data_IF_234692537216
#
_entry.id   IF_234692537216
#
_cell.length_a   1.000
_cell.length_b   1.000
_cell.length_c   1.000
_cell.angle_alpha   90.00
_cell.angle_beta   90.00
_cell.angle_gamma   90.00
#
_symmetry.space_group_name_H-M   'P 1'
#
loop_
_entity.id
_entity.type
_entity.pdbx_description
1 polymer ?
#
# COMPACT_ATOMS: atom_id res chain seq x y z
N UNK A 1 37.01 10.33 6.50
CA UNK A 1 35.81 11.37 7.47
C UNK A 1 35.05 9.66 7.77
N UNK A 2 34.70 10.69 9.33
CA UNK A 2 33.97 9.49 9.87
C UNK A 2 32.54 9.44 9.35
N UNK A 3 32.12 8.02 8.78
CA UNK A 3 31.35 7.86 8.52
C UNK A 3 30.03 7.65 9.54
N UNK A 4 29.38 8.45 9.94
CA UNK A 4 28.16 8.19 10.88
C UNK A 4 27.57 6.93 11.24
N UNK A 5 27.48 6.63 12.19
CA UNK A 5 26.34 5.01 11.81
C UNK A 5 25.60 5.73 12.52
N UNK A 6 24.13 4.73 11.58
CA UNK A 6 22.69 4.90 11.49
C UNK A 6 22.25 4.06 11.85
N UNK A 7 20.92 3.83 12.13
CA UNK A 7 20.17 2.52 13.11
C UNK A 7 19.49 2.19 12.21
N UNK A 8 19.35 0.82 11.95
CA UNK A 8 18.43 0.11 11.03
C UNK A 8 17.21 -0.16 11.78
N UNK A 9 16.33 -0.28 11.48
CA UNK A 9 14.82 -1.02 11.49
C UNK A 9 14.09 -1.53 10.41
N UNK A 10 12.91 -2.18 10.59
CA UNK A 10 11.71 -2.64 10.11
C UNK A 10 10.61 -2.34 10.50
N UNK A 11 10.02 -1.51 9.52
CA UNK A 11 8.19 -1.19 9.94
C UNK A 11 6.85 -1.38 8.90
N UNK A 12 6.31 -2.10 9.03
CA UNK A 12 5.09 -2.27 8.40
C UNK A 12 4.51 -1.42 7.45
N UNK A 13 4.43 -1.58 6.14
CA UNK A 13 4.14 -0.68 5.36
C UNK A 13 3.43 -1.60 4.26
N UNK A 14 2.86 -0.39 3.31
CA UNK A 14 1.48 -0.99 2.22
C UNK A 14 1.94 -0.80 0.54
N UNK A 15 1.54 -1.27 -0.19
CA UNK A 15 1.42 -0.97 -1.28
C UNK A 15 -0.21 -1.43 -1.72
N UNK A 16 -0.53 -0.15 -2.22
CA UNK A 16 -1.89 -0.81 -2.52
C UNK A 16 -2.43 -0.70 -3.64
N UNK A 17 -3.24 -2.26 -3.30
CA UNK A 17 -4.22 -2.63 -4.71
C UNK A 17 -4.60 -1.44 -5.68
N UNK A 18 -5.14 -2.18 -6.42
CA UNK A 18 -6.28 -1.29 -7.32
C UNK A 18 -6.20 -1.82 -8.83
N UNK A 19 -7.83 -1.10 -8.74
CA UNK A 19 -8.50 -1.53 -10.50
C UNK A 19 -8.60 -0.24 -11.19
N UNK A 20 -7.22 0.24 -12.31
CA UNK A 20 -7.15 1.00 -12.93
C UNK A 20 -8.56 1.52 -13.98
N UNK A 21 -7.98 2.69 -14.44
CA UNK A 21 -8.83 3.50 -15.35
C UNK A 21 -9.68 1.92 -16.84
N UNK A 22 -8.52 1.59 -17.25
CA UNK A 22 -8.43 0.55 -18.26
C UNK A 22 -8.98 -0.95 -17.55
N UNK A 23 -9.04 -0.96 -16.62
CA UNK A 23 -9.76 -2.04 -16.02
C UNK A 23 -8.77 -3.19 -15.45
N UNK A 24 -7.12 -2.65 -15.79
CA UNK A 24 -6.38 -3.21 -15.27
C UNK A 24 -6.53 -3.43 -13.69
N UNK A 25 -5.61 -4.47 -13.21
CA UNK A 25 -5.56 -4.84 -11.74
C UNK A 25 -4.12 -4.76 -11.16
N UNK A 26 -3.59 -3.37 -9.79
CA UNK A 26 -2.77 -3.66 -9.54
C UNK A 26 -2.89 -4.43 -8.04
N UNK A 27 -2.01 -4.93 -7.91
CA UNK A 27 -1.62 -5.98 -6.33
C UNK A 27 -1.70 -5.48 -5.38
N UNK A 28 -2.22 -5.63 -3.94
CA UNK A 28 -2.14 -5.18 -2.58
C UNK A 28 -1.19 -5.80 -2.42
N UNK A 29 0.34 -5.40 -1.78
CA UNK A 29 1.05 -5.99 -0.91
C UNK A 29 1.36 -5.04 0.97
N UNK A 30 1.20 -6.48 1.38
CA UNK A 30 1.80 -5.80 2.75
C UNK A 30 3.39 -6.24 2.94
N UNK A 31 4.01 -5.94 3.09
CA UNK A 31 5.55 -6.00 3.81
C UNK A 31 6.24 -4.91 4.49
N UNK A 32 7.69 -5.25 4.47
CA UNK A 32 8.22 -4.55 5.77
C UNK A 32 9.38 -3.47 5.20
N UNK A 33 9.47 -2.69 5.51
CA UNK A 33 9.92 -1.15 5.10
C UNK A 33 11.17 -1.21 5.61
N UNK A 34 12.49 -0.58 4.98
CA UNK A 34 13.61 -0.80 5.32
C UNK A 34 13.20 1.09 5.67
N UNK A 35 14.47 0.67 7.85
CA UNK A 35 14.02 1.97 8.36
C UNK A 35 15.59 2.48 8.40
N UNK A 36 16.11 3.40 7.70
CA UNK A 36 17.24 3.86 8.01
C UNK A 36 17.15 5.19 9.29
N UNK A 37 17.43 5.06 10.12
CA UNK A 37 17.99 6.40 10.90
C UNK A 37 16.16 7.17 11.44
N UNK A 38 15.78 6.05 12.06
CA UNK A 38 14.13 6.44 12.36
C UNK A 38 12.97 6.63 10.99
N UNK A 39 13.48 6.29 9.48
CA UNK A 39 12.54 7.08 8.89
C UNK A 39 12.71 5.87 7.53
N UNK A 40 11.48 5.75 7.16
CA UNK A 40 11.36 4.50 5.73
C UNK A 40 12.23 4.73 4.59
N UNK A 41 13.12 4.27 4.22
CA UNK A 41 13.73 4.40 2.73
C UNK A 41 12.57 3.82 1.59
N UNK A 42 12.19 3.29 2.10
CA UNK A 42 10.72 3.77 0.25
C UNK A 42 10.24 5.17 0.45
N UNK A 43 9.75 5.70 1.52
CA UNK A 43 10.30 7.29 1.26
C UNK A 43 11.09 8.23 0.94
N UNK A 44 12.54 8.06 0.59
CA UNK A 44 12.98 8.42 0.08
C UNK A 44 13.24 8.60 -1.48
N UNK A 45 12.06 7.52 -2.05
CA UNK A 45 12.24 6.80 -3.36
C UNK A 45 11.23 7.74 -4.14
N UNK A 46 11.07 8.84 -3.96
CA UNK A 46 9.68 9.40 -4.43
C UNK A 46 8.89 9.09 -6.08
N UNK A 47 9.53 8.53 -6.57
CA UNK A 47 8.86 7.99 -7.87
C UNK A 47 8.75 6.62 -8.16
N UNK A 48 8.89 5.54 -7.35
CA UNK A 48 8.88 4.23 -7.67
C UNK A 48 7.51 3.48 -6.94
N UNK A 49 6.94 2.79 -7.78
CA UNK A 49 6.19 1.59 -7.02
C UNK A 49 6.87 0.29 -7.37
N UNK A 50 7.29 -0.12 -5.38
CA UNK A 50 7.88 -0.77 -5.55
C UNK A 50 7.97 -1.29 -3.90
N UNK A 51 8.31 -2.52 -3.50
CA UNK A 51 8.30 -3.43 -2.17
C UNK A 51 9.63 -3.73 -2.15
N UNK A 52 9.36 -3.64 -1.05
CA UNK A 52 11.05 -4.78 -0.50
C UNK A 52 10.67 -6.41 -0.61
N UNK A 53 11.77 -7.47 -0.98
CA UNK A 53 11.56 -8.70 -1.09
C UNK A 53 10.87 -9.59 0.65
N UNK A 54 10.37 -8.40 1.47
CA UNK A 54 10.27 -9.11 2.77
C UNK A 54 8.58 -8.57 2.66
N UNK A 55 8.23 -8.94 1.72
CA UNK A 55 6.80 -9.36 1.52
C UNK A 55 6.18 -10.02 2.72
N UNK A 56 4.36 -9.91 2.61
CA UNK A 56 3.69 -10.77 3.65
C UNK A 56 3.42 -12.25 3.23
N UNK A 57 3.13 -11.81 1.57
CA UNK A 57 2.14 -12.93 0.81
C UNK A 57 3.70 -14.37 0.55
N UNK A 58 4.63 -14.10 0.73
CA UNK A 58 5.87 -14.95 0.22
C UNK A 58 5.71 -16.01 1.52
N UNK A 59 5.68 -17.33 1.11
CA UNK A 59 5.80 -18.79 1.58
C UNK A 59 7.11 -18.50 2.88
N UNK A 60 6.97 -19.00 4.28
CA UNK A 60 8.07 -18.77 5.05
C UNK A 60 10.09 -19.32 4.87
N UNK A 61 9.32 -20.12 4.09
CA UNK A 61 10.90 -20.41 3.39
C UNK A 61 11.63 -19.60 2.77
N UNK A 62 10.77 -18.98 1.69
CA UNK A 62 11.11 -18.12 0.74
C UNK A 62 11.57 -16.95 1.78
N UNK A 63 10.93 -16.15 2.68
CA UNK A 63 11.27 -14.89 3.64
C UNK A 63 12.18 -15.43 4.30
N UNK A 64 12.27 -16.60 4.43
CA UNK A 64 13.94 -17.03 5.51
C UNK A 64 15.17 -17.26 4.63
N UNK A 65 14.97 -17.23 3.11
CA UNK A 65 16.07 -17.02 2.14
C UNK A 65 16.35 -15.39 1.67
N UNK A 66 15.37 -14.49 1.86
CA UNK A 66 15.37 -13.34 1.90
C UNK A 66 16.17 -12.72 2.86
N UNK A 67 15.46 -13.04 3.97
CA UNK A 67 16.41 -12.78 5.62
C UNK A 67 18.07 -13.49 5.39
N UNK A 68 18.35 -14.33 5.06
CA UNK A 68 19.42 -14.79 4.72
C UNK A 68 20.53 -14.13 3.84
N UNK A 69 19.59 -13.71 2.93
CA UNK A 69 20.61 -12.77 1.54
C UNK A 69 21.28 -11.60 2.31
N UNK A 70 20.13 -10.86 3.02
CA UNK A 70 20.28 -9.43 3.61
C UNK A 70 21.43 -9.68 4.67
N UNK A 71 21.49 -11.01 5.79
CA UNK A 71 22.45 -11.10 6.56
C UNK A 71 23.66 -11.70 6.06
N UNK A 72 24.06 -11.43 4.59
CA UNK A 72 25.21 -11.79 4.08
C UNK A 72 25.81 -13.09 4.07
N UNK A 73 24.69 -14.28 4.69
CA UNK A 73 25.34 -15.68 4.86
C UNK A 73 24.94 -16.48 3.69
N UNK A 74 24.56 -15.50 2.54
CA UNK A 74 24.53 -16.22 1.07
C UNK A 74 25.30 -15.46 0.39
N UNK A 75 25.01 -15.75 -1.07
CA UNK A 75 26.54 -15.11 -1.90
C UNK A 75 25.49 -14.12 -2.47
N UNK A 76 25.32 -12.87 -3.08
CA UNK A 76 24.89 -11.63 -3.48
C UNK A 76 23.72 -12.21 -4.60
N UNK A 77 22.77 -11.81 -5.04
CA UNK A 77 22.25 -12.51 -5.92
C UNK A 77 21.95 -11.77 -7.42
N UNK A 78 22.98 -10.61 -7.62
CA UNK A 78 23.47 -9.74 -8.24
C UNK A 78 24.85 -9.49 -8.74
N UNK A 79 25.97 -9.26 -9.79
CA UNK A 79 26.98 -8.73 -10.05
C UNK A 79 27.53 -7.74 -9.10
N UNK A 80 28.90 -7.56 -8.60
CA UNK A 80 28.96 -6.49 -8.10
C UNK A 80 28.56 -6.81 -6.25
N UNK A 81 28.18 -7.63 -5.79
CA UNK A 81 27.52 -7.65 -4.49
C UNK A 81 26.81 -7.03 -4.32
N UNK A 82 25.31 -6.85 -5.37
CA UNK A 82 24.21 -6.33 -5.59
C UNK A 82 23.10 -6.95 -4.74
N UNK A 83 22.24 -6.22 -3.82
CA UNK A 83 20.70 -6.97 -3.24
C UNK A 83 19.78 -5.73 -3.60
N UNK A 84 18.84 -7.06 -4.54
CA UNK A 84 17.79 -6.06 -4.47
C UNK A 84 16.82 -5.50 -3.24
N UNK A 85 16.66 -4.35 -2.58
CA UNK A 85 16.09 -4.15 -2.22
C UNK A 85 14.60 -3.24 -1.81
N UNK A 86 14.07 -2.98 -3.14
CA UNK A 86 12.55 -2.40 -3.76
C UNK A 86 12.64 -3.08 -5.24
N UNK A 87 11.95 -4.18 -5.64
CA UNK A 87 11.41 -4.98 -6.79
C UNK A 87 9.91 -4.32 -7.19
N UNK A 88 9.58 -4.74 -8.37
CA UNK A 88 8.32 -4.27 -9.35
C UNK A 88 7.38 -5.30 -8.46
N UNK A 89 6.58 -4.64 -7.85
CA UNK A 89 4.99 -5.73 -7.00
C UNK A 89 4.83 -6.46 -7.86
N UNK A 90 4.65 -6.60 -9.34
CA UNK A 90 3.61 -7.32 -9.87
C UNK A 90 4.47 -8.41 -10.35
N UNK A 91 6.18 -8.34 -10.90
CA UNK A 91 6.83 -9.73 -11.37
C UNK A 91 8.27 -9.50 -11.00
N UNK A 92 8.60 -9.16 -10.01
CA UNK A 92 9.77 -8.83 -9.14
C UNK A 92 10.62 -8.62 -9.82
N UNK A 93 10.91 -8.78 -11.53
CA UNK A 93 11.95 -8.53 -12.38
C UNK A 93 12.58 -7.49 -12.13
N UNK A 94 13.78 -7.82 -12.02
CA UNK A 94 14.67 -5.90 -12.88
C UNK A 94 14.35 -5.60 -14.01
N UNK A 95 13.87 -5.63 -14.96
CA UNK A 95 13.18 -5.30 -15.97
C UNK A 95 12.18 -4.38 -16.36
N UNK A 96 11.76 -4.47 -15.40
CA UNK A 96 10.40 -3.19 -14.39
C UNK A 96 11.12 -2.06 -13.81
N UNK A 97 12.35 -2.61 -13.49
CA UNK A 97 13.26 -1.74 -12.62
C UNK A 97 13.11 -1.96 -11.11
N UNK A 98 14.14 -2.20 -10.41
CA UNK A 98 14.80 -2.63 -8.86
C UNK A 98 15.79 -1.66 -8.29
N UNK A 99 15.69 -1.36 -7.12
CA UNK A 99 16.48 -0.81 -6.37
C UNK A 99 17.06 -1.89 -5.88
N UNK A 100 18.48 -1.70 -6.14
CA UNK A 100 19.50 -2.58 -5.83
C UNK A 100 20.78 -1.27 -5.14
N UNK A 101 21.59 -2.09 -3.87
CA UNK A 101 22.37 -1.02 -3.32
C UNK A 101 23.67 -2.26 -3.17
N UNK A 102 24.72 -2.23 -3.10
CA UNK A 102 25.63 -3.05 -2.55
C UNK A 102 25.86 -3.31 -1.18
N UNK A 103 25.62 -4.23 -0.49
CA UNK A 103 25.97 -4.79 0.76
C UNK A 103 27.34 -5.34 1.36
N UNK A 104 27.79 -4.97 1.59
CA UNK A 104 29.40 -5.58 2.28
C UNK A 104 29.97 -5.27 3.78
N UNK A 105 30.25 -6.40 4.19
CA UNK A 105 30.57 -6.59 5.91
C UNK A 105 32.15 -5.57 6.03
N UNK A 106 31.93 -4.78 7.03
CA UNK A 106 33.07 -4.21 7.33
C UNK A 106 33.27 -4.12 8.46
N UNK A 107 34.06 -5.24 9.12
CA UNK A 107 34.59 -6.18 10.25
C UNK A 107 33.39 -6.63 10.71
N UNK A 108 32.77 -5.78 12.44
CA UNK A 108 31.58 -6.33 12.54
C UNK A 108 30.32 -5.74 11.73
N UNK A 109 30.32 -4.57 11.45
CA UNK A 109 29.24 -3.88 10.86
C UNK A 109 28.57 -4.35 9.63
N UNK A 110 27.55 -3.59 8.71
CA UNK A 110 27.65 -3.49 7.60
C UNK A 110 27.37 -2.28 7.09
N UNK A 111 27.79 -2.41 5.56
CA UNK A 111 27.59 -0.58 4.91
C UNK A 111 26.39 -1.15 4.11
N UNK A 112 26.14 0.11 3.54
CA UNK A 112 24.81 -0.24 2.10
C UNK A 112 25.52 0.87 1.42
N UNK A 113 25.89 0.90 0.30
CA UNK A 113 26.24 2.08 -0.49
C UNK A 113 25.57 1.67 -2.15
N UNK A 114 25.92 2.67 -2.88
CA UNK A 114 26.02 2.99 -4.25
C UNK A 114 24.09 2.60 -4.83
N UNK A 115 23.24 3.15 -4.48
CA UNK A 115 22.19 2.56 -4.23
C UNK A 115 21.94 3.20 -6.02
N UNK A 116 20.81 2.56 -6.86
CA UNK A 116 20.77 2.43 -8.13
C UNK A 116 19.15 1.85 -8.84
N UNK A 117 18.46 2.51 -9.57
CA UNK A 117 17.43 1.69 -10.08
C UNK A 117 18.16 1.01 -11.01
N UNK A 118 18.17 -0.26 -11.07
CA UNK A 118 18.11 -1.33 -12.42
C UNK A 118 17.48 -1.64 -12.59
N UNK A 119 17.62 -1.67 -14.13
CA UNK A 119 16.84 -1.89 -15.17
C UNK A 119 17.09 -3.75 -15.59
N UNK A 120 18.61 -3.46 -15.58
CA UNK A 120 19.58 -4.62 -16.32
C UNK A 120 20.70 -5.22 -15.56
N UNK A 121 21.32 -6.13 -16.08
CA UNK A 121 22.70 -7.02 -15.10
C UNK A 121 23.55 -5.87 -14.90
N UNK A 122 24.05 -4.78 -15.80
CA UNK A 122 25.39 -4.11 -15.88
C UNK A 122 24.32 -2.16 -14.57
N UNK A 123 24.61 -1.90 -14.07
CA UNK A 123 23.77 -1.08 -13.51
C UNK A 123 24.60 0.49 -13.93
N UNK A 124 23.88 1.47 -13.90
CA UNK A 124 24.91 2.87 -14.37
C UNK A 124 24.54 3.82 -13.10
N UNK A 125 25.73 3.31 -12.31
CA UNK A 125 25.67 4.28 -11.09
C UNK A 125 25.20 5.95 -11.12
N UNK A 126 26.49 6.56 -12.14
CA UNK A 126 26.49 7.90 -12.40
C UNK A 126 24.91 8.44 -12.94
N UNK A 127 24.05 7.79 -14.02
CA UNK A 127 22.69 7.87 -14.76
C UNK A 127 21.59 7.55 -13.48
N UNK A 128 21.49 6.10 -13.14
CA UNK A 128 20.33 5.75 -12.49
C UNK A 128 20.79 5.72 -11.00
N UNK A 129 21.82 6.37 -10.29
CA UNK A 129 22.26 6.46 -8.78
C UNK A 129 21.02 7.21 -7.79
N UNK A 130 21.10 7.23 -6.84
CA UNK A 130 20.47 7.76 -5.94
C UNK A 130 21.08 8.62 -5.29
N UNK A 131 21.74 9.50 -5.63
CA UNK A 131 23.03 10.66 -5.43
C UNK A 131 22.33 11.33 -4.52
N UNK A 132 22.52 10.94 -2.83
CA UNK A 132 22.01 10.86 -1.75
C UNK A 132 21.61 10.21 -0.81
N UNK A 133 21.59 9.39 -1.04
CA UNK A 133 21.36 7.96 -0.20
C UNK A 133 22.55 7.55 0.02
N UNK A 134 22.67 6.58 0.85
CA UNK A 134 24.13 6.57 1.88
C UNK A 134 25.23 7.02 1.44
N UNK A 135 26.59 6.18 1.85
CA UNK A 135 26.58 4.98 2.52
C UNK A 135 26.16 4.98 3.43
N UNK A 136 24.95 4.23 4.08
CA UNK A 136 24.88 3.69 5.98
C UNK A 136 25.77 2.33 6.18
N UNK A 137 26.08 3.05 7.39
CA UNK A 137 26.85 2.09 8.11
C UNK A 137 25.95 2.15 9.58
N UNK A 138 26.01 0.78 10.01
CA UNK A 138 24.78 0.17 10.47
C UNK A 138 25.79 -0.53 11.76
N UNK A 139 25.40 -0.55 12.93
CA UNK A 139 26.22 -1.90 13.87
C UNK A 139 25.47 -3.07 13.64
N UNK A 140 26.66 -4.07 13.32
CA UNK A 140 26.24 -5.08 12.73
C UNK A 140 25.70 -5.86 13.92
N UNK A 141 25.28 -5.74 15.41
CA UNK A 141 24.71 -6.62 16.22
C UNK A 141 23.01 -5.73 15.94
N UNK A 142 23.04 -4.72 15.86
CA UNK A 142 21.75 -4.24 15.67
C UNK A 142 21.04 -4.60 14.30
N UNK A 143 21.94 -4.77 13.40
CA UNK A 143 21.10 -4.73 12.05
C UNK A 143 20.99 -6.73 12.00
N UNK A 144 21.80 -7.05 12.64
CA UNK A 144 21.37 -8.63 12.50
C UNK A 144 20.39 -9.38 13.15
N UNK A 145 20.19 -8.15 14.97
CA UNK A 145 19.03 -8.65 15.67
C UNK A 145 17.91 -8.42 14.84
N UNK A 146 17.67 -7.30 14.42
CA UNK A 146 16.39 -6.68 13.41
C UNK A 146 15.70 -7.73 12.56
N UNK A 147 16.86 -8.25 11.80
CA UNK A 147 16.66 -9.37 10.50
C UNK A 147 16.14 -10.94 11.32
N UNK A 148 16.63 -11.25 12.76
CA UNK A 148 16.53 -12.32 12.89
C UNK A 148 15.31 -12.52 13.75
N UNK A 149 15.00 -11.69 13.80
CA UNK A 149 13.66 -11.51 14.60
C UNK A 149 12.60 -11.83 14.17
N UNK A 150 12.85 -11.89 12.47
CA UNK A 150 11.60 -12.29 11.61
C UNK A 150 11.69 -13.90 11.52
N UNK A 151 12.97 -14.42 11.59
CA UNK A 151 13.16 -16.01 11.80
C UNK A 151 12.15 -16.77 12.69
N UNK A 152 11.35 -17.50 13.22
CA UNK A 152 10.67 -17.76 13.84
C UNK A 152 11.41 -19.98 13.49
N UNK A 153 11.07 -20.34 14.88
CA UNK A 153 11.86 -21.37 14.67
C UNK A 153 10.77 -23.02 14.54
N UNK A 154 8.98 -22.31 13.78
CA UNK A 154 8.46 -23.22 13.93
C UNK A 154 7.42 -22.57 12.52
N UNK A 155 8.17 -22.10 11.49
CA UNK A 155 8.00 -21.81 10.09
C UNK A 155 6.80 -20.64 10.14
N UNK A 156 6.37 -20.12 11.19
CA UNK A 156 5.30 -19.14 11.50
C UNK A 156 5.93 -18.03 11.12
N UNK A 157 4.97 -16.79 10.51
CA UNK A 157 5.74 -15.64 10.72
C UNK A 157 5.52 -14.54 11.71
N UNK A 158 6.70 -13.78 12.61
CA UNK A 158 7.05 -13.41 13.46
C UNK A 158 5.66 -12.84 14.52
N UNK A 159 5.45 -12.20 14.72
CA UNK A 159 4.10 -11.63 15.14
C UNK A 159 4.24 -10.69 14.93
N UNK A 160 3.27 -9.71 13.73
CA UNK A 160 3.69 -8.53 13.32
C UNK A 160 3.79 -8.40 12.13
N UNK A 161 4.14 -9.43 11.74
CA UNK A 161 3.75 -9.54 10.10
C UNK A 161 2.21 -9.80 9.59
N UNK A 162 1.43 -8.96 9.19
CA UNK A 162 0.36 -8.48 8.96
C UNK A 162 -0.50 -10.30 8.10
N UNK A 163 -1.19 -11.14 8.59
CA UNK A 163 -1.97 -11.61 7.67
C UNK A 163 -2.53 -10.88 6.64
N UNK A 164 -2.70 -11.03 5.02
CA UNK A 164 -2.82 -10.67 4.03
C UNK A 164 -4.62 -10.41 4.54
N UNK A 165 -4.93 -8.77 4.21
CA UNK A 165 -6.06 -7.87 4.46
C UNK A 165 -7.36 -8.75 4.39
N UNK A 166 -8.03 -8.86 5.10
CA UNK A 166 -9.58 -9.32 5.19
C UNK A 166 -10.81 -7.93 5.13
N UNK A 167 -11.75 -7.98 4.43
CA UNK A 167 -12.72 -7.46 4.25
C UNK A 167 -14.22 -8.56 4.42
N UNK A 168 -14.90 -7.74 5.35
CA UNK A 168 -15.99 -8.62 5.63
C UNK A 168 -17.50 -7.93 4.46
N UNK A 169 -17.83 -8.06 3.66
CA UNK A 169 -19.03 -7.35 2.99
C UNK A 169 -20.61 -7.70 3.34
N UNK A 170 -20.98 -6.78 3.94
CA UNK A 170 -22.58 -7.13 4.07
C UNK A 170 -23.73 -6.23 3.43
N UNK A 171 -25.01 -7.10 2.91
CA UNK A 171 -26.41 -6.77 2.29
C UNK A 171 -26.34 -7.47 1.79
N UNK A 172 -27.99 -6.97 0.64
CA UNK A 172 -28.72 -8.31 -0.08
C UNK A 172 -28.22 -7.96 -1.83
N UNK A 173 -27.54 -7.11 -2.01
CA UNK A 173 -27.38 -6.89 -3.31
C UNK A 173 -26.04 -8.39 -4.07
N UNK A 174 -26.34 -9.57 -3.66
CA UNK A 174 -25.45 -10.48 -3.69
C UNK A 174 -24.48 -10.19 -5.18
N UNK A 175 -25.18 -9.70 -6.23
CA UNK A 175 -24.30 -9.79 -7.37
C UNK A 175 -23.34 -8.63 -7.46
N UNK A 176 -23.46 -7.16 -6.75
CA UNK A 176 -22.89 -6.26 -6.82
C UNK A 176 -21.45 -6.45 -5.62
N UNK A 177 -21.35 -7.19 -4.58
CA UNK A 177 -20.75 -7.57 -3.49
C UNK A 177 -19.98 -8.95 -4.21
N UNK A 178 -20.43 -9.60 -5.18
CA UNK A 178 -19.96 -10.83 -5.45
C UNK A 178 -18.39 -10.46 -6.45
N UNK A 179 -18.76 -9.45 -7.42
CA UNK A 179 -17.89 -8.92 -8.37
C UNK A 179 -16.74 -8.02 -7.19
N UNK A 180 -17.63 -7.09 -6.15
CA UNK A 180 -16.57 -6.28 -5.04
C UNK A 180 -15.34 -7.64 -4.44
N UNK A 181 -16.05 -8.64 -4.45
CA UNK A 181 -14.99 -10.30 -3.23
C UNK A 181 -14.56 -10.54 -4.88
N UNK A 182 -14.90 -10.54 -5.85
CA UNK A 182 -14.20 -11.52 -6.97
C UNK A 182 -12.90 -10.33 -7.21
N UNK A 183 -13.15 -8.76 -7.14
CA UNK A 183 -11.98 -7.53 -7.66
C UNK A 183 -11.26 -7.63 -6.03
N UNK A 184 -11.61 -7.51 -5.32
CA UNK A 184 -10.88 -7.70 -3.55
C UNK A 184 -9.81 -8.99 -4.06
N UNK A 185 -10.27 -10.01 -4.33
CA UNK A 185 -9.45 -11.17 -3.96
C UNK A 185 -8.18 -10.89 -5.01
N UNK A 186 -8.56 -10.66 -6.15
CA UNK A 186 -7.36 -10.58 -7.40
C UNK A 186 -6.29 -9.60 -7.04
N UNK A 187 -6.52 -8.54 -6.53
CA UNK A 187 -5.84 -7.29 -5.31
C UNK A 187 -5.43 -7.95 -4.48
N UNK A 188 -5.52 -9.50 -4.38
CA UNK A 188 -4.66 -10.17 -2.65
C UNK A 188 -5.73 -9.66 -1.48
N UNK A 189 -6.39 -9.24 -1.12
CA UNK A 189 -7.45 -8.49 -0.41
C UNK A 189 -8.22 -9.88 -0.20
N UNK A 190 -8.90 -10.68 0.91
CA UNK A 190 -9.60 -11.68 1.58
C UNK A 190 -10.93 -11.26 1.41
N UNK A 191 -11.78 -11.15 0.92
CA UNK A 191 -13.53 -11.21 1.10
C UNK A 191 -14.33 -12.09 1.12
N UNK A 192 -15.28 -11.85 2.45
CA UNK A 192 -16.11 -12.45 2.46
C UNK A 192 -17.80 -11.90 2.84
N UNK A 193 -18.30 -12.39 2.38
CA UNK A 193 -20.40 -11.80 2.18
C UNK A 193 -20.82 -12.66 3.38
N UNK A 194 -21.46 -11.60 3.66
CA UNK A 194 -22.73 -12.35 5.10
C UNK A 194 -23.69 -11.09 4.72
N UNK A 195 -25.01 -11.47 5.23
CA UNK A 195 -25.93 -10.66 5.24
C UNK A 195 -26.35 -9.95 6.17
N UNK A 196 -25.83 -10.57 7.59
CA UNK A 196 -25.38 -9.60 8.76
C UNK A 196 -24.38 -10.75 9.65
N UNK A 197 -23.93 -9.86 10.42
CA UNK A 197 -22.77 -9.99 11.62
C UNK A 197 -22.98 -9.70 13.24
N UNK A 198 -23.79 -9.32 13.38
CA UNK A 198 -23.90 -8.84 14.62
C UNK A 198 -24.52 -9.99 15.64
N UNK A 199 -24.05 -11.57 15.63
CA UNK A 199 -24.17 -12.32 16.22
C UNK A 199 -23.13 -13.49 16.15
N UNK A 200 -21.85 -12.79 15.56
CA UNK A 200 -20.69 -13.70 15.42
C UNK A 200 -20.17 -13.46 16.55
N UNK A 201 -18.91 -14.21 16.47
CA UNK A 201 -17.97 -14.58 17.25
C UNK A 201 -16.88 -13.51 17.00
N UNK A 202 -16.45 -13.38 18.90
CA UNK A 202 -15.56 -12.21 18.67
C UNK A 202 -14.41 -12.34 17.89
N UNK A 203 -13.70 -13.83 17.93
CA UNK A 203 -12.37 -13.88 17.51
C UNK A 203 -12.54 -14.16 15.74
N UNK A 204 -13.94 -14.03 15.10
CA UNK A 204 -14.25 -14.07 13.43
C UNK A 204 -13.71 -12.81 13.12
N UNK A 205 -14.82 -11.94 13.98
CA UNK A 205 -14.60 -10.40 13.66
C UNK A 205 -13.25 -9.67 13.74
N UNK A 206 -12.91 -10.32 14.57
CA UNK A 206 -11.01 -9.45 14.72
C UNK A 206 -10.08 -10.24 13.42
N UNK A 207 -10.54 -10.52 12.39
CA UNK A 207 -9.98 -11.12 11.40
C UNK A 207 -10.31 -10.11 10.17
N UNK A 208 -11.22 -9.48 10.39
CA UNK A 208 -11.41 -8.15 9.30
C UNK A 208 -10.61 -7.00 9.50
N UNK A 209 -9.80 -6.39 8.41
CA UNK A 209 -9.64 -5.49 8.88
C UNK A 209 -10.73 -3.55 7.97
N UNK A 210 -11.70 -4.70 7.02
CA UNK A 210 -12.74 -3.91 6.48
C UNK A 210 -14.21 -4.17 6.92
N UNK A 211 -15.48 -3.43 6.92
CA UNK A 211 -16.49 -3.82 6.98
C UNK A 211 -17.30 -2.94 5.95
N UNK A 212 -17.74 -4.00 4.88
CA UNK A 212 -18.61 -2.66 3.70
C UNK A 212 -19.80 -2.61 3.82
N UNK A 213 -20.48 -2.17 4.09
CA UNK A 213 -21.64 -1.82 4.07
C UNK A 213 -22.79 -1.66 2.57
N UNK A 214 -23.48 -2.62 1.98
CA UNK A 214 -24.39 -2.36 1.14
C UNK A 214 -25.31 -1.06 1.11
N UNK A 215 -25.06 -0.11 0.14
CA UNK A 215 -26.27 0.84 0.12
C UNK A 215 -27.52 0.54 0.61
N UNK A 216 -28.05 -0.69 0.64
CA UNK A 216 -29.75 -0.79 1.00
C UNK A 216 -29.72 -0.80 2.25
N UNK A 217 -28.27 -1.49 3.11
CA UNK A 217 -28.38 -1.62 4.78
C UNK A 217 -28.89 -0.85 5.21
N UNK A 218 -29.66 -1.25 6.48
CA UNK A 218 -30.26 -0.13 7.41
C UNK A 218 -29.74 0.68 8.21
N UNK A 219 -29.84 2.09 8.74
CA UNK A 219 -28.91 2.30 9.81
C UNK A 219 -29.13 1.98 11.15
N UNK A 220 -29.99 0.77 11.41
CA UNK A 220 -30.18 0.72 12.85
C UNK A 220 -29.13 -1.15 12.63
N UNK A 221 -29.36 -1.79 11.44
CA UNK A 221 -28.72 -2.48 10.77
C UNK A 221 -26.66 -2.83 11.20
N UNK A 222 -27.03 -1.46 10.51
CA UNK A 222 -25.44 -0.90 10.58
C UNK A 222 -24.72 -0.40 11.82
N UNK A 223 -25.46 0.26 12.45
CA UNK A 223 -25.29 0.57 13.85
C UNK A 223 -24.69 -1.03 14.85
N UNK A 224 -26.08 -2.12 14.56
CA UNK A 224 -25.59 -3.28 15.68
C UNK A 224 -24.53 -4.13 15.19
N UNK A 225 -24.07 -3.80 13.53
CA UNK A 225 -22.81 -4.32 13.28
C UNK A 225 -21.35 -3.55 14.05
N UNK A 226 -21.65 -2.43 13.81
CA UNK A 226 -20.65 -1.39 14.57
C UNK A 226 -20.87 -2.27 16.13
N UNK A 227 -21.72 -1.94 16.89
CA UNK A 227 -22.07 -2.33 18.30
C UNK A 227 -21.12 -3.42 18.39
N UNK A 228 -21.10 -4.83 17.57
CA UNK A 228 -20.75 -6.18 17.54
C UNK A 228 -19.40 -5.92 17.40
N UNK A 229 -18.66 -5.71 16.50
CA UNK A 229 -16.96 -4.82 15.82
C UNK A 229 -16.93 -4.34 17.35
N UNK A 230 -17.09 -3.43 17.85
CA UNK A 230 -16.92 -2.67 19.09
C UNK A 230 -16.17 -3.22 20.21
N UNK A 231 -17.95 -4.27 20.47
CA UNK A 231 -17.82 -5.38 21.75
C UNK A 231 -16.59 -6.23 21.77
N UNK A 232 -16.22 -6.74 20.25
CA UNK A 232 -15.39 -8.00 20.22
C UNK A 232 -13.62 -7.19 19.94
N UNK A 233 -13.37 -6.27 20.55
CA UNK A 233 -12.44 -4.75 20.09
C UNK A 233 -11.68 -4.88 18.61
N UNK A 234 -12.88 -5.05 18.14
CA UNK A 234 -11.75 -5.05 16.69
C UNK A 234 -11.34 -3.83 16.28
N UNK A 235 -10.19 -3.57 15.33
CA UNK A 235 -10.23 -2.37 14.60
C UNK A 235 -10.81 -2.40 13.18
N UNK A 236 -11.69 -2.87 12.82
CA UNK A 236 -11.94 -3.03 11.49
C UNK A 236 -12.53 -1.52 11.38
N UNK A 237 -12.26 -1.13 10.35
CA UNK A 237 -13.36 0.31 9.59
C UNK A 237 -14.44 0.02 8.81
N UNK A 238 -15.47 0.21 9.48
CA UNK A 238 -17.01 0.07 8.88
C UNK A 238 -17.02 1.33 7.90
N UNK A 239 -17.81 0.94 6.62
CA UNK A 239 -17.41 1.37 5.28
C UNK A 239 -18.79 1.23 4.96
N UNK A 240 -19.29 2.81 4.56
CA UNK A 240 -20.47 3.02 3.90
C UNK A 240 -20.22 3.00 1.69
N UNK A 241 -21.01 1.68 1.14
CA UNK A 241 -20.66 1.77 0.06
C UNK A 241 -21.31 3.14 -0.73
N UNK A 242 -20.15 4.11 -1.45
CA UNK A 242 -20.77 4.90 -2.09
C UNK A 242 -21.57 5.32 -3.30
N UNK A 243 -21.49 4.07 -4.20
CA UNK A 243 -22.32 4.17 -5.10
C UNK A 243 -21.69 2.42 -5.37
N UNK A 244 -22.61 1.49 -6.30
CA UNK A 244 -22.57 0.53 -6.92
C UNK A 244 -21.10 0.11 -7.91
N UNK A 245 -20.26 0.73 -8.01
CA UNK A 245 -19.18 1.25 -8.83
C UNK A 245 -17.74 0.19 -8.16
N UNK A 246 -17.62 -0.75 -8.94
CA UNK A 246 -16.69 -2.32 -8.07
C UNK A 246 -15.41 -1.09 -7.71
N UNK A 247 -14.69 -0.40 -9.12
CA UNK A 247 -13.46 0.47 -8.90
C UNK A 247 -13.41 0.86 -7.37
N UNK A 248 -14.57 2.06 -7.27
CA UNK A 248 -14.57 2.86 -6.31
C UNK A 248 -14.76 2.75 -5.30
N UNK A 249 -15.72 1.19 -4.95
CA UNK A 249 -15.73 0.40 -3.74
C UNK A 249 -14.67 -0.60 -2.99
N UNK A 250 -13.77 -0.74 -4.11
CA UNK A 250 -12.52 -1.13 -3.87
C UNK A 250 -11.13 -0.10 -3.46
N UNK A 251 -11.31 1.10 -3.92
CA UNK A 251 -10.78 2.01 -3.35
C UNK A 251 -10.87 2.37 -1.95
N UNK A 252 -12.27 2.37 -1.58
CA UNK A 252 -13.39 2.66 -0.14
C UNK A 252 -12.36 2.02 0.43
N UNK A 253 -12.42 0.54 0.27
CA UNK A 253 -12.02 -0.34 1.02
C UNK A 253 -10.31 -0.98 1.54
N UNK A 254 -9.92 0.18 0.28
CA UNK A 254 -8.04 0.04 0.24
C UNK A 254 -7.83 1.18 1.47
N UNK A 255 -8.39 2.14 1.57
CA UNK A 255 -8.12 3.69 1.96
C UNK A 255 -8.69 3.26 3.64
N UNK A 256 -9.80 2.34 3.71
CA UNK A 256 -10.07 1.34 5.08
C UNK A 256 -9.19 1.18 5.96
N UNK A 257 -8.20 0.12 5.16
CA UNK A 257 -7.43 -1.02 5.53
C UNK A 257 -6.03 -0.51 6.00
N UNK A 258 -5.98 1.00 4.92
CA UNK A 258 -4.65 1.67 5.08
C UNK A 258 -4.34 2.20 6.48
N UNK A 259 -3.32 1.55 7.47
CA UNK A 259 -2.89 1.58 8.61
C UNK A 259 -1.55 2.55 9.08
N UNK A 260 -1.71 2.95 7.59
CA UNK A 260 -0.01 4.18 7.63
C UNK A 260 -0.79 4.80 8.95
N UNK A 261 0.41 5.54 9.69
CA UNK A 261 0.64 6.43 10.44
C UNK A 261 0.21 7.96 9.41
N UNK A 262 -0.42 8.84 10.23
CA UNK A 262 -0.65 10.03 9.48
C UNK A 262 0.86 10.99 9.07
N UNK A 263 1.83 10.74 9.85
CA UNK A 263 3.25 11.43 9.85
C UNK A 263 3.91 10.60 8.91
N UNK A 264 3.30 9.53 8.50
CA UNK A 264 4.49 8.56 7.03
C UNK A 264 3.57 8.68 6.14
N UNK A 265 2.36 9.25 5.97
CA UNK A 265 1.56 9.41 4.91
C UNK A 265 2.28 10.72 3.85
N UNK A 266 2.46 10.40 2.39
CA UNK A 266 2.46 10.86 1.22
C UNK A 266 1.03 11.66 1.10
N UNK A 267 -0.22 11.15 0.82
CA UNK A 267 -0.95 11.29 0.54
C UNK A 267 -1.91 11.37 1.96
N UNK A 268 -1.93 12.60 2.03
CA UNK A 268 -2.88 13.08 3.18
C UNK A 268 -4.15 13.71 3.08
N UNK A 269 -4.86 13.83 2.08
CA UNK A 269 -6.05 14.08 1.90
C UNK A 269 -6.91 14.05 0.08
N UNK A 270 -7.60 14.21 0.41
CA UNK A 270 -8.44 14.88 -1.20
C UNK A 270 -9.59 15.35 -0.40
N UNK A 271 -9.95 16.29 -1.29
CA UNK A 271 -11.20 17.20 -0.92
C UNK A 271 -11.59 17.86 -2.13
N UNK A 272 -12.92 18.53 -2.50
CA UNK A 272 -13.58 18.63 -3.92
C UNK A 272 -13.94 20.35 -2.82
N UNK A 273 -13.32 21.63 -3.89
CA UNK A 273 -14.64 22.87 -3.19
C UNK A 273 -15.87 22.63 -3.49
N UNK A 274 -16.49 22.94 -2.83
CA UNK A 274 -17.83 23.65 -3.50
C UNK A 274 -18.36 24.70 -4.00
N UNK A 275 -18.83 24.52 -5.20
CA UNK A 275 -19.40 25.26 -6.42
C UNK A 275 -18.21 25.88 -7.40
N UNK A 276 -16.84 25.25 -6.96
CA UNK A 276 -15.80 25.35 -7.95
C UNK A 276 -15.16 24.04 -8.54
N UNK A 277 -15.16 23.61 -10.10
CA UNK A 277 -15.00 22.50 -10.46
C UNK A 277 -13.25 22.10 -9.91
N UNK A 278 -13.32 22.03 -8.82
CA UNK A 278 -11.59 21.58 -8.09
C UNK A 278 -11.41 20.71 -7.36
N UNK A 279 -10.70 20.16 -7.51
CA UNK A 279 -10.23 19.18 -6.04
C UNK A 279 -9.13 19.52 -5.71
N UNK A 280 -8.84 19.44 -4.59
CA UNK A 280 -7.60 20.05 -3.25
C UNK A 280 -6.88 18.37 -2.80
N UNK A 281 -5.41 18.13 -3.52
CA UNK A 281 -5.14 17.34 -3.08
C UNK A 281 -3.43 17.33 -2.55
N UNK A 282 -3.56 16.97 -0.54
CA UNK A 282 -2.40 17.41 0.04
C UNK A 282 -1.44 16.24 -0.15
N UNK A 283 -0.36 16.74 0.15
CA UNK A 283 0.65 16.05 0.05
C UNK A 283 1.94 15.61 1.05
N UNK A 284 1.90 14.99 1.63
CA UNK A 284 3.54 15.17 2.60
C UNK A 284 4.54 15.58 2.42
N UNK A 285 5.26 14.47 1.22
CA UNK A 285 6.71 14.22 1.07
C UNK A 285 6.36 14.36 -0.82
N UNK A 286 7.18 14.49 -1.49
CA UNK A 286 7.23 14.18 -2.90
C UNK A 286 6.64 13.27 -3.71
N UNK A 287 5.74 13.20 -4.40
CA UNK A 287 5.17 11.40 -5.13
C UNK A 287 4.76 12.03 -5.87
N UNK A 288 4.36 10.73 -7.04
CA UNK A 288 3.48 11.13 -8.19
C UNK A 288 2.19 10.50 -7.77
N UNK A 289 1.18 11.20 -7.86
CA UNK A 289 -0.52 11.56 -7.84
C UNK A 289 -1.53 10.95 -9.14
N UNK A 290 -1.93 10.17 -9.06
CA UNK A 290 -3.30 9.77 -10.40
C UNK A 290 -4.50 10.28 -9.85
N UNK A 291 -5.20 11.01 -10.19
CA UNK A 291 -6.06 11.49 -9.63
C UNK A 291 -7.43 10.75 -11.16
N UNK A 292 -8.44 10.32 -10.43
CA UNK A 292 -9.65 9.23 -11.41
C UNK A 292 -10.95 9.99 -10.52
N UNK A 293 -12.05 9.73 -11.56
CA UNK A 293 -13.31 10.35 -11.40
C UNK A 293 -14.10 9.20 -11.66
N UNK A 294 -14.96 8.65 -10.68
CA UNK A 294 -16.01 7.49 -11.39
C UNK A 294 -17.59 8.74 -11.25
N UNK A 295 -18.29 8.09 -11.99
CA UNK A 295 -19.51 8.21 -11.53
C UNK A 295 -20.75 7.28 -12.49
N UNK A 296 -21.87 7.68 -12.22
CA UNK A 296 -22.87 6.53 -12.64
C UNK A 296 -23.43 7.70 -13.97
N UNK A 297 -23.50 7.24 -15.55
CA UNK A 297 -24.75 7.57 -16.30
C UNK A 297 -26.22 7.44 -15.64
N UNK A 298 -26.74 8.21 -16.86
CA UNK A 298 -28.58 8.23 -16.33
C UNK A 298 -28.99 7.01 -16.33
N UNK A 299 -27.86 5.24 -17.22
CA UNK A 299 -28.19 4.10 -17.26
C UNK A 299 -28.10 3.68 -16.21
N UNK A 300 -27.36 4.02 -15.37
CA UNK A 300 -26.48 3.48 -13.88
C UNK A 300 -25.44 3.03 -14.10
N UNK A 301 -24.92 3.32 -15.30
CA UNK A 301 -23.61 2.78 -15.66
C UNK A 301 -22.49 3.09 -15.13
N UNK A 302 -21.30 2.33 -14.52
CA UNK A 302 -19.93 2.99 -14.72
C UNK A 302 -19.44 3.92 -15.49
N UNK A 303 -19.03 5.25 -15.39
CA UNK A 303 -17.79 5.87 -16.15
C UNK A 303 -16.80 6.19 -15.25
N UNK A 304 -15.27 5.82 -15.70
CA UNK A 304 -14.28 6.23 -15.17
C UNK A 304 -14.11 6.88 -16.15
N UNK A 305 -12.85 8.08 -15.20
CA UNK A 305 -11.74 8.96 -16.66
C UNK A 305 -10.78 9.55 -15.64
N UNK A 306 -9.38 9.47 -15.75
CA UNK A 306 -8.55 9.94 -15.80
C UNK A 306 -8.16 11.43 -15.82
N UNK A 307 -8.43 12.21 -14.63
CA UNK A 307 -8.10 13.44 -14.60
C UNK A 307 -6.52 14.39 -14.80
N UNK A 308 -5.89 13.42 -13.73
CA UNK A 308 -4.66 13.89 -13.54
C UNK A 308 -3.65 12.80 -13.27
N UNK A 309 -2.20 13.10 -13.93
CA UNK A 309 -1.36 12.01 -13.56
C UNK A 309 -0.03 12.91 -13.63
N UNK A 310 0.97 13.11 -12.39
CA UNK A 310 1.70 13.92 -12.21
C UNK A 310 2.43 13.47 -10.96
N UNK A 311 3.93 14.05 -10.86
CA UNK A 311 4.15 14.15 -9.73
C UNK A 311 4.45 15.49 -9.01
N UNK A 312 3.78 15.55 -7.66
CA UNK A 312 3.60 16.50 -6.96
C UNK A 312 4.83 16.54 -5.66
N UNK A 313 4.58 18.23 -5.67
CA UNK A 313 5.92 18.32 -4.27
C UNK A 313 4.73 18.39 -3.25
N UNK A 314 5.61 18.21 -1.94
CA UNK A 314 5.28 18.49 0.04
C UNK A 314 3.94 20.24 -0.41
N UNK A 315 2.62 19.88 -0.42
CA UNK A 315 1.97 21.28 -0.04
C UNK A 315 0.62 20.73 -0.54
N UNK A 316 -0.44 22.00 -0.80
CA UNK A 316 -1.69 22.05 -0.98
C UNK A 316 -2.01 21.74 -2.79
N UNK A 317 -2.06 21.31 -3.24
CA UNK A 317 -2.46 21.43 -4.90
C UNK A 317 -3.84 21.42 -5.57
N UNK A 318 -3.62 22.34 -6.51
CA UNK A 318 -5.48 22.73 -6.98
C UNK A 318 -5.76 21.58 -7.98
N UNK A 319 -6.11 20.91 -8.49
CA UNK A 319 -6.20 19.93 -9.62
C UNK A 319 -7.96 20.80 -10.46
N UNK A 320 -7.82 21.40 -11.26
CA UNK A 320 -9.07 21.52 -12.42
C UNK A 320 -9.65 20.38 -13.29
N UNK A 321 -10.83 20.22 -12.55
CA UNK A 321 -11.36 19.33 -12.58
C UNK A 321 -12.78 19.48 -14.24
N UNK A 322 -12.10 18.97 -15.29
CA UNK A 322 -13.19 18.76 -16.33
C UNK A 322 -14.84 18.87 -15.53
N UNK A 323 -15.73 19.69 -15.74
CA UNK A 323 -17.41 20.13 -15.40
C UNK A 323 -17.92 18.91 -16.31
N UNK A 324 -17.82 18.04 -17.86
CA UNK A 324 -18.02 17.30 -18.82
C UNK A 324 -17.05 15.91 -17.71
N UNK A 325 -16.73 15.68 -16.70
CA UNK A 325 -16.59 14.44 -16.30
C UNK A 325 -16.99 14.05 -14.58
N UNK A 326 -17.38 15.71 -14.44
CA UNK A 326 -18.30 15.53 -13.02
C UNK A 326 -19.77 15.62 -13.10
N UNK A 327 -20.53 14.98 -14.12
CA UNK A 327 -21.75 15.24 -14.50
C UNK A 327 -22.75 14.27 -13.57
N UNK A 328 -23.43 14.79 -12.35
CA UNK A 328 -24.65 13.80 -11.85
C UNK A 328 -23.62 13.31 -10.75
N UNK A 329 -23.89 12.38 -10.07
CA UNK A 329 -23.30 11.96 -8.59
C UNK A 329 -21.89 11.69 -9.34
N UNK A 330 -21.01 11.60 -8.64
CA UNK A 330 -19.61 11.99 -8.85
C UNK A 330 -18.54 11.63 -8.30
N UNK A 331 -17.50 10.86 -8.23
CA UNK A 331 -16.62 10.49 -6.97
C UNK A 331 -15.54 10.74 -7.48
N UNK A 332 -14.40 10.99 -6.50
CA UNK A 332 -12.94 10.92 -6.78
C UNK A 332 -11.89 10.20 -6.01
N UNK A 333 -11.23 9.60 -6.65
CA UNK A 333 -9.95 8.94 -6.48
C UNK A 333 -8.85 9.32 -6.53
N UNK A 334 -8.07 9.33 -5.59
CA UNK A 334 -6.54 9.81 -5.48
C UNK A 334 -5.95 8.64 -4.88
N UNK A 335 -5.09 8.12 -5.60
CA UNK A 335 -4.16 7.16 -5.51
C UNK A 335 -2.59 7.66 -5.51
N UNK A 336 -1.69 7.10 -5.09
CA UNK A 336 -0.34 6.96 -5.22
C UNK A 336 0.16 5.13 -4.65
N UNK A 337 1.19 4.79 -4.48
CA UNK A 337 1.99 3.53 -4.46
C UNK A 337 1.31 3.26 -3.56
N UNK A 338 1.34 4.53 -2.20
CA UNK A 338 1.20 3.36 -0.50
C UNK A 338 0.17 3.91 -0.14
N UNK A 339 -1.27 4.70 -0.77
CA UNK A 339 -2.40 5.04 -0.29
C UNK A 339 -3.01 5.55 -1.41
N UNK A 340 -4.71 4.78 -1.07
CA UNK A 340 -5.43 5.61 -1.72
C UNK A 340 -6.55 6.62 -0.92
N UNK A 341 -7.13 8.00 -1.81
CA UNK A 341 -8.07 9.04 -1.08
C UNK A 341 -9.36 8.89 -1.80
N UNK A 342 -10.90 8.82 -1.00
CA UNK A 342 -11.73 8.82 -2.00
C UNK A 342 -12.82 10.03 -1.53
N UNK A 343 -13.00 10.28 -2.35
CA UNK A 343 -14.43 11.65 -1.93
C UNK A 343 -15.51 11.60 -2.75
N UNK A 344 -16.85 12.06 -2.05
CA UNK A 344 -17.49 12.51 -2.97
C UNK A 344 -17.63 13.89 -3.52
N UNK A 345 -17.61 14.35 -4.75
CA UNK A 345 -18.31 15.53 -5.44
C UNK A 345 -19.27 15.88 -4.75
N UNK A 346 -19.02 16.96 -3.99
CA UNK A 346 -20.21 17.78 -3.37
C UNK A 346 -20.42 19.04 -4.11
N UNK A 347 -21.63 19.57 -4.74
CA UNK A 347 -21.53 20.20 -5.59
C UNK A 347 -22.46 21.36 -4.73
#
# INVERSE_FOLDING_TARGET
>A
MTSEYVTFGLAPAMRAGGVLADGAYQTHRDFLDFVVDGRPLLGRLADLDAVSPLAADIGPSALAEQVRRLLLETEAPLEGSRFVLYGCPECEGLECGAVTAVIERDGPDVVWRDFVRQTGETPDVERDGYHGLGPYRFHGEQYRTALRGLLTADGAFAPGLPNGPRALLIGPRAAVLAKLAAALRRIGIGAEITLDAAGAHADELRKYGAVVFGRTVGQDERDAVRDAFAAARSDAVCVTALAPIVPLLVAQVEQALDRTPHDRRRLLGLTTVAGVAEAVVEVASTCRVALVAHRLDRLSRPRTRELFDAVLDPGTHHVPLDPRALRGRSYLVARTNEAVRVTPVER
#
